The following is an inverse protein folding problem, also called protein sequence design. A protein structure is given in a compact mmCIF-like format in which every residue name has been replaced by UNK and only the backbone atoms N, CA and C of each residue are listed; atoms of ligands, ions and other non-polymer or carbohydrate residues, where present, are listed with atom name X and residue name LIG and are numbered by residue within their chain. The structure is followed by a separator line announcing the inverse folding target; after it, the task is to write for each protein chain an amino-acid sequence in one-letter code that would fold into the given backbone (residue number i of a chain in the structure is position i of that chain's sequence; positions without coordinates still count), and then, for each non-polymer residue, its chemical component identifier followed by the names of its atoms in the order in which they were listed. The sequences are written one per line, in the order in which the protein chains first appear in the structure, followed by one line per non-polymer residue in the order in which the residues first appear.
data_IF_706093041235
#
_entry.id   IF_706093041235
#
_cell.length_a   1.000
_cell.length_b   1.000
_cell.length_c   1.000
_cell.angle_alpha   90.00
_cell.angle_beta   90.00
_cell.angle_gamma   90.00
#
_symmetry.space_group_name_H-M   'P 1'
#
loop_
_entity.id
_entity.type
_entity.pdbx_description
1 polymer ?
#
# COMPACT_ATOMS: atom_id res chain seq x y z
N UNK A 1 28.45 16.76 -6.97
CA UNK A 1 27.64 15.69 -6.46
C UNK A 1 27.19 16.26 -5.23
N UNK A 2 25.73 16.22 -5.17
CA UNK A 2 25.04 16.82 -4.02
C UNK A 2 24.06 16.28 -3.57
N UNK A 3 25.36 15.39 -2.36
CA UNK A 3 24.72 14.13 -1.31
C UNK A 3 23.29 14.85 -0.30
N UNK A 4 23.28 16.03 -0.06
CA UNK A 4 22.06 16.56 0.68
C UNK A 4 21.02 16.25 -0.20
N UNK A 5 21.30 17.43 -1.16
CA UNK A 5 19.96 17.67 -1.82
C UNK A 5 19.61 16.19 -2.36
N UNK A 6 20.08 15.32 -3.02
CA UNK A 6 19.93 13.77 -3.78
C UNK A 6 19.34 13.30 -2.31
N UNK A 7 19.22 13.74 -0.86
CA UNK A 7 18.45 13.12 0.18
C UNK A 7 17.43 13.62 0.29
N UNK A 8 17.44 14.60 0.47
CA UNK A 8 16.14 15.59 0.19
C UNK A 8 14.74 15.35 -0.79
N UNK A 9 15.60 15.15 -1.83
CA UNK A 9 14.93 14.32 -3.15
C UNK A 9 14.48 13.20 -3.02
N UNK A 10 14.82 11.96 -2.36
CA UNK A 10 14.36 11.04 -2.04
C UNK A 10 13.60 11.21 -0.80
N UNK A 11 13.64 11.86 0.00
CA UNK A 11 12.88 12.19 1.06
C UNK A 11 11.38 12.75 0.61
N UNK A 12 11.43 13.70 -0.27
CA UNK A 12 9.97 14.55 -1.11
C UNK A 12 9.34 13.72 -2.11
N UNK A 13 10.21 12.86 -2.93
CA UNK A 13 9.44 12.21 -4.18
C UNK A 13 9.10 11.27 -3.79
N UNK A 14 9.25 10.63 -3.26
CA UNK A 14 8.52 9.53 -2.44
C UNK A 14 6.96 9.70 -1.52
N UNK A 15 6.94 10.72 -1.35
CA UNK A 15 5.71 11.30 -0.88
C UNK A 15 4.50 10.97 -2.30
N UNK A 16 3.47 10.16 -2.02
CA UNK A 16 2.90 9.83 -2.94
C UNK A 16 1.52 11.57 -2.79
N UNK A 17 1.54 11.57 -4.23
CA UNK A 17 0.85 13.03 -4.52
C UNK A 17 -0.96 12.91 -4.42
N UNK A 18 -1.45 11.49 -4.03
CA UNK A 18 -2.44 11.56 -4.32
C UNK A 18 -3.18 10.08 -3.35
N UNK A 19 -4.22 9.58 -3.14
CA UNK A 19 -4.69 8.57 -2.13
C UNK A 19 -5.05 7.55 -3.12
N UNK A 20 -4.73 7.90 -4.60
CA UNK A 20 -5.53 7.02 -5.49
C UNK A 20 -4.24 5.30 -5.33
N UNK A 21 -3.07 5.42 -4.87
CA UNK A 21 -2.83 3.67 -4.51
C UNK A 21 -3.21 3.62 -3.37
N UNK A 22 -3.47 3.67 -2.25
CA UNK A 22 -4.34 3.58 -1.07
C UNK A 22 -5.81 3.00 -1.47
N UNK A 23 -6.43 3.82 -2.51
CA UNK A 23 -7.89 3.60 -2.59
C UNK A 23 -7.87 2.00 -4.10
N UNK A 24 -7.06 1.95 -4.12
CA UNK A 24 -6.43 0.95 -5.30
C UNK A 24 -6.08 -0.47 -4.01
N UNK A 25 -5.17 -0.18 -3.35
CA UNK A 25 -5.34 -1.35 -2.30
C UNK A 25 -6.33 -1.30 -1.41
N UNK A 26 -7.24 -0.54 -0.99
CA UNK A 26 -8.51 -1.02 -0.46
C UNK A 26 -9.70 -1.56 -1.57
N UNK A 27 -9.75 -1.31 -2.73
CA UNK A 27 -10.96 -1.47 -3.92
C UNK A 27 -10.52 -3.38 -3.85
N UNK A 28 -9.22 -3.94 -3.75
CA UNK A 28 -8.64 -5.27 -4.30
C UNK A 28 -8.69 -5.92 -2.73
N UNK A 29 -8.45 -5.26 -1.77
CA UNK A 29 -9.00 -5.67 -0.30
C UNK A 29 -10.27 -6.15 -0.21
N UNK A 30 -11.08 -5.15 -0.47
CA UNK A 30 -12.33 -5.10 -0.73
C UNK A 30 -12.78 -6.68 -1.54
N UNK A 31 -12.64 -7.02 -2.50
CA UNK A 31 -12.35 -8.11 -3.36
C UNK A 31 -12.03 -9.38 -2.65
N UNK A 32 -11.12 -9.02 -1.98
CA UNK A 32 -10.49 -10.47 -1.01
C UNK A 32 -11.03 -11.04 -0.02
N UNK A 33 -11.93 -9.63 0.80
CA UNK A 33 -12.68 -9.50 2.23
C UNK A 33 -14.32 -9.96 1.92
N UNK A 34 -15.01 -9.32 0.61
CA UNK A 34 -16.06 -10.00 -0.01
C UNK A 34 -16.63 -10.42 -0.50
N UNK A 35 -16.08 -10.71 -1.81
CA UNK A 35 -16.09 -11.60 -2.80
C UNK A 35 -15.78 -12.94 -2.56
N UNK A 36 -14.16 -12.93 -2.32
CA UNK A 36 -13.43 -14.01 -2.78
C UNK A 36 -13.11 -14.87 -1.38
N UNK A 37 -13.31 -14.38 -0.32
CA UNK A 37 -13.06 -14.65 1.43
C UNK A 37 -13.68 -13.79 2.41
N UNK A 38 -14.81 -14.44 2.10
CA UNK A 38 -15.43 -13.84 3.38
C UNK A 38 -15.45 -13.84 4.81
N UNK A 39 -14.71 -14.83 5.34
CA UNK A 39 -14.48 -15.48 6.83
C UNK A 39 -12.86 -15.31 7.22
N UNK A 40 -12.62 -14.47 6.89
CA UNK A 40 -11.19 -13.88 7.09
C UNK A 40 -11.05 -13.06 8.51
N UNK A 41 -10.24 -12.90 9.21
CA UNK A 41 -10.36 -12.33 10.68
C UNK A 41 -9.31 -11.43 10.13
N UNK A 42 -9.52 -10.26 10.48
CA UNK A 42 -9.04 -8.80 10.37
C UNK A 42 -7.47 -8.79 10.36
N UNK A 43 -7.19 -9.25 11.43
CA UNK A 43 -5.68 -9.48 11.20
C UNK A 43 -4.67 -10.56 10.38
N UNK A 44 -5.82 -11.85 9.44
CA UNK A 44 -5.36 -11.99 8.38
C UNK A 44 -5.21 -11.40 6.76
N UNK A 45 -6.46 -10.47 6.57
CA UNK A 45 -6.66 -9.72 6.43
C UNK A 45 -5.56 -8.37 5.92
N UNK A 46 -4.89 -8.12 7.15
CA UNK A 46 -3.99 -6.90 6.95
C UNK A 46 -2.66 -7.54 6.33
N UNK A 47 -2.33 -8.90 7.31
CA UNK A 47 -1.13 -9.21 6.49
C UNK A 47 -1.06 -9.71 5.42
N UNK A 48 -2.11 -10.04 4.80
CA UNK A 48 -2.51 -10.53 2.94
C UNK A 48 -2.27 -8.98 2.18
N UNK A 49 -2.83 -7.87 3.02
CA UNK A 49 -2.57 -6.67 1.88
C UNK A 49 -1.08 -6.15 2.12
N UNK A 50 -0.37 -6.44 3.32
CA UNK A 50 1.13 -6.31 2.98
C UNK A 50 1.97 -7.16 2.35
N UNK A 51 1.18 -8.71 2.41
CA UNK A 51 2.12 -9.27 1.38
C UNK A 51 2.32 -8.93 0.08
N UNK A 52 0.96 -8.67 0.07
CA UNK A 52 0.57 -8.62 -1.39
C UNK A 52 1.11 -7.43 -1.86
N UNK A 53 1.11 -5.95 -1.29
CA UNK A 53 1.24 -4.37 -2.13
C UNK A 53 3.13 -4.44 -1.80
N UNK A 54 3.43 -5.74 -0.84
CA UNK A 54 5.52 -5.46 -0.40
C UNK A 54 6.77 -6.15 -1.48
N UNK A 55 5.43 -7.56 -2.38
CA UNK A 55 6.04 -8.22 -3.64
C UNK A 55 5.74 -7.26 -4.91
#
# INVERSE_FOLDING_TARGET
QYPVLSQIARDYLAIQGSSTASERAFSQGGLTVTVMRNRLSPKTVEALQILKNGY
#
